data_IF_056261941417
#
_entry.id   IF_056261941417
#
_cell.length_a   1.000
_cell.length_b   1.000
_cell.length_c   1.000
_cell.angle_alpha   90.00
_cell.angle_beta   90.00
_cell.angle_gamma   90.00
#
_symmetry.space_group_name_H-M   'P 1'
#
loop_
_entity.id
_entity.type
_entity.pdbx_description
1 polymer ?
#
# COMPACT_ATOMS: atom_id res chain seq x y z
N UNK A 1 3.78 77.95 -10.80
CA UNK A 1 3.04 77.49 -10.33
C UNK A 1 1.76 76.43 -10.81
N UNK A 2 1.37 75.60 -10.66
CA UNK A 2 1.52 74.36 -9.76
C UNK A 2 1.84 73.08 -10.19
N UNK A 3 1.88 71.98 -9.57
CA UNK A 3 2.20 71.18 -9.65
C UNK A 3 1.25 69.65 -9.29
N UNK A 4 0.68 69.00 -9.59
CA UNK A 4 0.42 67.81 -8.74
C UNK A 4 0.30 66.59 -9.42
N UNK A 5 1.08 65.54 -8.94
CA UNK A 5 1.63 64.43 -9.21
C UNK A 5 0.60 63.35 -9.11
N UNK A 6 0.28 62.35 -10.08
CA UNK A 6 -0.87 61.17 -9.92
C UNK A 6 0.34 60.28 -9.71
N UNK A 7 0.52 59.58 -8.25
CA UNK A 7 0.65 58.26 -8.02
C UNK A 7 -0.35 57.17 -8.12
N UNK A 8 0.46 56.14 -8.70
CA UNK A 8 -0.40 55.10 -9.06
C UNK A 8 -1.66 53.77 -7.95
N UNK A 9 -2.35 53.68 -8.67
CA UNK A 9 -3.30 52.57 -8.17
C UNK A 9 -3.04 51.36 -7.98
N UNK A 10 -2.99 50.66 -6.87
CA UNK A 10 -2.74 49.44 -6.67
C UNK A 10 -4.19 48.48 -7.46
N UNK A 11 -3.49 46.93 -8.09
CA UNK A 11 -3.76 45.21 -7.79
C UNK A 11 -5.16 44.81 -7.69
N UNK A 12 -5.89 44.51 -7.90
CA UNK A 12 -6.53 43.11 -7.89
C UNK A 12 -7.67 43.01 -8.71
N UNK A 13 -8.02 41.75 -9.53
CA UNK A 13 -8.66 41.13 -9.63
C UNK A 13 -8.73 39.52 -10.35
N UNK A 14 -7.83 38.61 -9.28
CA UNK A 14 -7.51 37.95 -9.34
C UNK A 14 -8.63 36.38 -9.60
N UNK A 15 -9.05 35.65 -9.87
CA UNK A 15 -10.36 34.79 -10.27
C UNK A 15 -10.98 34.60 -11.57
N UNK A 16 -11.29 35.62 -12.84
CA UNK A 16 -11.94 36.42 -13.29
C UNK A 16 -11.96 35.10 -14.70
N UNK A 17 -10.69 34.66 -14.92
CA UNK A 17 -10.15 34.32 -15.83
C UNK A 17 -10.32 32.69 -15.51
N UNK A 18 -9.95 31.69 -14.71
CA UNK A 18 -10.45 30.81 -14.31
C UNK A 18 -11.51 30.44 -13.92
N UNK A 19 -12.46 30.97 -14.00
CA UNK A 19 -14.10 30.80 -14.59
C UNK A 19 -14.34 30.54 -16.09
N UNK A 20 -13.95 31.60 -16.44
CA UNK A 20 -14.28 31.14 -18.10
C UNK A 20 -13.18 29.97 -18.79
N UNK A 21 -12.00 29.69 -18.22
CA UNK A 21 -11.47 28.50 -18.78
C UNK A 21 -11.92 27.09 -18.48
N UNK A 22 -12.84 27.13 -17.72
CA UNK A 22 -13.44 26.20 -17.05
C UNK A 22 -14.74 25.32 -17.88
N UNK A 23 -15.33 26.78 -18.63
CA UNK A 23 -16.61 25.99 -19.45
C UNK A 23 -16.23 26.27 -20.22
N UNK A 24 -15.01 26.14 -21.05
CA UNK A 24 -14.34 26.07 -22.45
C UNK A 24 -13.64 24.49 -22.63
N UNK A 25 -13.80 24.18 -21.66
CA UNK A 25 -12.66 22.27 -21.51
C UNK A 25 -13.95 21.12 -21.98
N UNK A 26 -14.93 21.19 -21.75
CA UNK A 26 -15.81 20.24 -21.69
C UNK A 26 -16.44 19.63 -23.50
N UNK A 27 -16.02 20.16 -24.47
CA UNK A 27 -16.22 19.55 -25.80
C UNK A 27 -15.24 18.92 -26.26
N UNK A 28 -13.93 19.16 -25.75
CA UNK A 28 -12.34 18.71 -26.31
C UNK A 28 -11.75 17.22 -24.86
N UNK A 29 -12.86 16.78 -24.54
CA UNK A 29 -12.14 16.00 -23.92
C UNK A 29 -13.04 14.38 -24.67
N UNK A 30 -13.16 14.53 -26.19
CA UNK A 30 -14.29 13.26 -26.26
C UNK A 30 -12.73 12.60 -27.39
N UNK A 31 -11.33 13.07 -27.32
CA UNK A 31 -10.32 12.39 -28.28
C UNK A 31 -9.35 11.78 -27.99
N UNK A 32 -8.94 11.64 -26.30
CA UNK A 32 -7.90 10.62 -26.07
C UNK A 32 -7.75 9.40 -26.21
N UNK A 33 -6.44 8.81 -26.56
CA UNK A 33 -5.93 7.92 -27.04
C UNK A 33 -4.52 8.22 -26.18
N UNK A 34 -4.25 7.14 -25.19
CA UNK A 34 -3.01 7.78 -24.15
C UNK A 34 -1.79 6.89 -24.34
N UNK A 35 -1.68 6.03 -25.09
CA UNK A 35 -0.74 5.02 -25.20
C UNK A 35 0.89 5.60 -26.25
N UNK A 36 1.07 6.91 -25.77
CA UNK A 36 2.30 6.92 -26.82
C UNK A 36 3.22 8.15 -25.71
N UNK A 37 4.38 8.26 -24.80
CA UNK A 37 5.58 9.29 -24.63
C UNK A 37 6.72 8.47 -23.59
N UNK A 38 7.72 8.78 -24.30
CA UNK A 38 8.98 7.82 -23.87
C UNK A 38 9.69 8.59 -22.68
N UNK A 39 9.28 9.55 -22.02
CA UNK A 39 9.75 10.20 -20.75
C UNK A 39 9.64 9.27 -19.50
N UNK A 40 10.74 8.65 -18.80
CA UNK A 40 10.86 7.92 -17.67
C UNK A 40 10.05 8.77 -16.75
N UNK A 41 8.89 7.95 -16.20
CA UNK A 41 7.94 8.23 -15.67
C UNK A 41 8.44 8.46 -14.36
N UNK A 42 9.45 7.88 -13.92
CA UNK A 42 10.20 8.26 -12.63
C UNK A 42 10.28 9.94 -12.36
N UNK A 43 10.86 10.50 -13.34
CA UNK A 43 10.95 11.90 -13.21
C UNK A 43 9.79 12.94 -12.93
N UNK A 44 8.89 11.88 -13.30
CA UNK A 44 7.24 12.28 -12.49
C UNK A 44 7.01 12.41 -11.62
N UNK A 45 7.49 11.76 -10.74
CA UNK A 45 6.89 11.49 -9.20
C UNK A 45 8.22 11.71 -8.31
N UNK A 46 9.51 11.79 -8.63
CA UNK A 46 10.45 12.14 -7.74
C UNK A 46 11.05 12.79 -7.85
N UNK A 47 10.68 14.27 -8.43
CA UNK A 47 11.53 15.66 -8.45
C UNK A 47 10.52 16.25 -7.03
N UNK A 48 11.53 16.91 -6.31
CA UNK A 48 10.93 17.32 -5.44
C UNK A 48 11.57 19.10 -6.04
N UNK A 49 10.30 19.75 -7.23
CA UNK A 49 10.68 20.91 -7.37
C UNK A 49 9.69 22.50 -6.42
N UNK A 50 9.96 23.13 -6.09
CA UNK A 50 9.42 23.95 -5.26
C UNK A 50 8.43 24.41 -6.28
N UNK A 51 7.29 25.17 -5.73
CA UNK A 51 6.29 25.68 -6.33
C UNK A 51 6.81 27.08 -7.69
N UNK A 52 7.80 28.17 -7.19
CA UNK A 52 8.37 28.75 -8.08
C UNK A 52 9.21 28.04 -9.15
N UNK A 53 9.74 27.08 -8.99
CA UNK A 53 10.73 25.94 -10.29
C UNK A 53 9.59 25.56 -10.97
N UNK A 54 8.37 25.12 -10.35
CA UNK A 54 7.54 24.43 -11.62
C UNK A 54 6.59 25.47 -12.11
N UNK A 55 6.57 26.56 -11.88
CA UNK A 55 5.80 27.62 -12.59
C UNK A 55 6.65 28.03 -13.04
N UNK A 56 8.08 28.48 -13.55
CA UNK A 56 8.77 29.11 -14.23
C UNK A 56 9.38 28.11 -15.34
N UNK A 57 9.36 26.46 -14.91
CA UNK A 57 9.37 25.86 -16.45
C UNK A 57 8.46 25.44 -16.74
N UNK A 58 6.95 26.13 -16.14
CA UNK A 58 5.43 25.65 -16.89
C UNK A 58 5.66 27.22 -17.71
N UNK A 59 6.38 28.18 -17.46
CA UNK A 59 6.54 28.91 -18.43
C UNK A 59 7.54 29.34 -19.03
N UNK A 60 8.66 28.68 -19.06
CA UNK A 60 9.57 28.40 -20.35
C UNK A 60 8.68 27.09 -21.38
N UNK A 61 8.12 26.22 -21.28
CA UNK A 61 7.67 25.20 -21.64
C UNK A 61 6.21 26.13 -22.59
N UNK A 62 5.87 26.81 -22.02
CA UNK A 62 4.71 27.71 -22.67
C UNK A 62 5.04 28.66 -23.43
N UNK A 63 5.94 29.25 -23.16
CA UNK A 63 6.87 29.94 -24.23
C UNK A 63 7.20 29.45 -25.72
N UNK A 64 7.52 27.80 -26.04
CA UNK A 64 7.77 27.13 -26.46
C UNK A 64 6.27 26.28 -27.05
N UNK A 65 5.83 26.70 -27.46
CA UNK A 65 4.78 26.24 -27.51
C UNK A 65 4.08 24.77 -27.03
N UNK A 66 4.68 24.10 -26.06
CA UNK A 66 4.94 22.97 -25.51
C UNK A 66 3.58 22.67 -24.36
N UNK A 67 2.27 22.97 -24.81
CA UNK A 67 1.51 22.98 -24.56
C UNK A 67 0.75 21.71 -23.43
N UNK A 68 1.32 20.64 -24.30
CA UNK A 68 0.83 19.35 -23.72
C UNK A 68 1.76 19.00 -22.35
N UNK A 69 2.94 19.84 -22.31
CA UNK A 69 3.92 19.12 -21.29
C UNK A 69 3.67 20.55 -20.40
N UNK A 70 3.16 21.59 -20.51
CA UNK A 70 2.34 22.34 -19.38
C UNK A 70 1.39 21.68 -19.00
N UNK A 71 0.51 21.42 -18.72
CA UNK A 71 -0.53 21.00 -18.73
C UNK A 71 -0.15 19.94 -17.89
N UNK A 72 0.93 18.66 -18.02
CA UNK A 72 0.81 17.77 -17.40
C UNK A 72 2.34 18.00 -15.94
N UNK A 73 2.93 19.25 -16.68
CA UNK A 73 3.61 19.74 -15.60
C UNK A 73 2.62 20.54 -14.63
N UNK A 74 1.78 21.37 -14.94
CA UNK A 74 0.55 21.74 -13.84
C UNK A 74 -0.42 20.60 -13.15
N UNK A 75 -0.74 19.87 -13.68
CA UNK A 75 -1.42 18.79 -13.10
C UNK A 75 -0.89 17.88 -12.18
N UNK A 76 0.45 17.92 -12.00
CA UNK A 76 1.38 17.66 -10.81
C UNK A 76 1.17 18.53 -10.13
N UNK A 77 0.88 19.55 -9.95
CA UNK A 77 0.69 20.49 -8.81
C UNK A 77 -0.64 20.38 -7.86
N UNK A 78 -1.57 19.27 -8.12
CA UNK A 78 -2.63 19.01 -8.13
C UNK A 78 -2.22 17.88 -6.75
N UNK A 79 -1.25 17.15 -6.95
CA UNK A 79 -0.76 16.30 -6.18
C UNK A 79 0.16 16.94 -5.45
N UNK A 80 1.13 18.05 -5.42
CA UNK A 80 2.17 18.19 -4.48
C UNK A 80 1.75 18.21 -2.99
N UNK A 81 0.75 18.35 -2.65
CA UNK A 81 0.21 18.97 -1.11
C UNK A 81 -0.25 17.58 -0.67
N UNK A 82 -0.55 16.57 -1.62
CA UNK A 82 -1.61 15.58 -0.76
C UNK A 82 -1.12 13.85 -1.31
N UNK A 83 0.23 13.49 -0.75
CA UNK A 83 1.12 12.42 -0.63
C UNK A 83 -0.12 11.22 -0.82
N UNK A 84 -1.54 11.08 -0.42
CA UNK A 84 -2.38 9.92 -0.59
C UNK A 84 -2.92 9.79 -2.26
N UNK A 85 -2.88 11.50 -2.36
CA UNK A 85 -3.48 11.40 -3.73
C UNK A 85 -2.69 10.78 -5.15
N UNK A 86 -1.29 11.23 -4.42
CA UNK A 86 -0.06 10.41 -5.67
C UNK A 86 -0.58 9.51 -5.40
N UNK A 87 -0.61 8.76 -4.35
CA UNK A 87 -0.26 7.10 -4.08
C UNK A 87 -1.53 6.61 -5.05
N UNK A 88 -2.95 6.85 -4.83
CA UNK A 88 -3.90 6.45 -5.50
C UNK A 88 -3.90 6.65 -6.55
N UNK A 89 -2.91 7.98 -7.45
CA UNK A 89 -2.86 7.75 -9.00
C UNK A 89 -2.36 6.85 -9.04
N UNK A 90 -1.11 6.35 -8.93
CA UNK A 90 0.14 5.43 -8.99
C UNK A 90 -0.06 3.73 -9.00
N UNK A 91 -1.79 3.70 -8.00
CA UNK A 91 -1.93 2.33 -7.84
C UNK A 91 -3.12 2.37 -8.76
N UNK A 92 -3.49 3.55 -9.44
CA UNK A 92 -4.74 3.12 -10.49
C UNK A 92 -4.42 3.17 -12.05
N UNK A 93 -3.07 3.65 -12.16
CA UNK A 93 -2.27 3.91 -13.17
C UNK A 93 -1.35 2.02 -12.87
N UNK A 94 -0.82 1.72 -12.22
CA UNK A 94 -0.57 0.81 -11.76
C UNK A 94 -1.74 -0.78 -12.07
N UNK A 95 -2.65 -0.60 -11.87
CA UNK A 95 -3.95 -1.76 -12.17
C UNK A 95 -4.35 -1.69 -13.58
N UNK A 96 -4.15 -0.32 -14.28
CA UNK A 96 -4.11 -0.48 -15.56
C UNK A 96 -3.46 -1.12 -16.29
N UNK A 97 -1.85 -1.59 -16.22
CA UNK A 97 -1.18 -1.92 -16.79
C UNK A 97 -1.21 -3.12 -16.21
N UNK A 98 -1.64 -3.69 -15.12
CA UNK A 98 -2.15 -5.30 -14.65
C UNK A 98 -3.22 -5.44 -15.48
N UNK A 99 -4.08 -4.96 -15.31
CA UNK A 99 -4.90 -5.40 -15.86
C UNK A 99 -5.26 -5.61 -17.93
N UNK A 100 -4.29 -4.67 -18.25
CA UNK A 100 -3.88 -5.10 -19.61
C UNK A 100 -2.73 -6.44 -20.15
N UNK A 101 -1.92 -6.21 -19.00
CA UNK A 101 -1.01 -7.15 -19.00
C UNK A 101 -2.03 -8.86 -18.56
N UNK A 102 -2.58 -8.73 -17.61
CA UNK A 102 -3.54 -10.20 -17.50
C UNK A 102 -4.45 -10.83 -18.92
N UNK A 103 -5.20 -9.57 -19.35
CA UNK A 103 -5.92 -9.51 -20.90
C UNK A 103 -4.99 -10.25 -21.99
N UNK A 104 -3.84 -9.62 -21.71
CA UNK A 104 -3.11 -9.95 -22.73
C UNK A 104 -2.50 -11.38 -23.15
N UNK A 105 -3.11 -12.18 -21.57
CA UNK A 105 -2.61 -13.87 -21.10
C UNK A 105 -1.14 -13.74 -20.49
N UNK A 106 -0.98 -12.96 -19.78
CA UNK A 106 0.84 -12.75 -18.99
C UNK A 106 0.20 -14.52 -18.47
N UNK A 107 1.14 -14.79 -18.08
CA UNK A 107 1.15 -16.13 -17.49
C UNK A 107 2.83 -16.08 -16.60
N UNK A 108 3.07 -15.16 -15.78
CA UNK A 108 4.06 -15.07 -15.62
C UNK A 108 4.30 -14.74 -13.50
N UNK A 109 4.96 -15.32 -12.89
CA UNK A 109 4.65 -14.96 -11.65
C UNK A 109 4.88 -13.91 -10.79
N UNK A 110 5.46 -12.99 -11.21
CA UNK A 110 5.97 -11.69 -11.32
C UNK A 110 4.58 -10.91 -11.25
N UNK A 111 3.99 -11.17 -12.57
CA UNK A 111 2.49 -10.62 -12.77
C UNK A 111 1.24 -10.65 -12.15
N UNK A 112 1.41 -11.76 -11.52
CA UNK A 112 0.49 -12.52 -10.80
C UNK A 112 0.62 -11.91 -9.50
N UNK A 113 1.81 -11.99 -8.90
CA UNK A 113 2.29 -11.57 -7.88
C UNK A 113 1.96 -9.51 -7.45
N UNK A 114 2.10 -9.02 -8.35
CA UNK A 114 2.36 -7.79 -8.68
C UNK A 114 0.43 -7.48 -8.44
N UNK A 115 0.02 -8.34 -9.35
CA UNK A 115 -1.71 -8.12 -9.54
C UNK A 115 -2.34 -8.70 -8.59
N UNK A 116 -1.94 -9.12 -7.24
CA UNK A 116 -2.66 -9.37 -5.98
C UNK A 116 -2.23 -8.08 -5.49
N UNK A 117 -0.68 -7.32 -5.21
CA UNK A 117 -0.38 -6.16 -4.17
C UNK A 117 -1.16 -5.06 -4.85
N UNK A 118 -1.47 -4.94 -6.37
CA UNK A 118 -2.08 -3.97 -6.56
C UNK A 118 -3.52 -3.62 -6.60
N UNK A 119 -4.46 -4.98 -6.90
CA UNK A 119 -5.73 -4.99 -6.48
C UNK A 119 -5.84 -5.11 -5.11
N UNK A 120 -5.14 -5.68 -4.10
CA UNK A 120 -5.49 -5.34 -2.77
C UNK A 120 -5.53 -3.94 -2.21
N UNK A 121 -4.67 -3.04 -3.02
CA UNK A 121 -3.93 -1.60 -2.43
C UNK A 121 -5.28 -0.57 -2.92
N UNK A 122 -5.50 -0.91 -4.24
CA UNK A 122 -7.02 -0.42 -5.22
C UNK A 122 -7.96 -0.32 -4.07
N UNK A 123 -8.42 -2.03 -4.34
CA UNK A 123 -9.80 -1.87 -3.72
C UNK A 123 -9.80 -1.21 -1.89
N UNK A 124 -8.72 -1.32 -1.37
CA UNK A 124 -8.08 -0.74 0.23
C UNK A 124 -8.39 0.88 0.41
N UNK A 125 -7.79 1.69 -1.20
CA UNK A 125 -8.01 2.68 -0.98
C UNK A 125 -9.58 3.38 -1.33
N UNK A 126 -10.31 2.01 -2.05
CA UNK A 126 -11.77 2.89 -2.37
C UNK A 126 -12.92 2.41 -0.68
N UNK A 127 -12.01 1.23 -0.15
CA UNK A 127 -12.68 1.10 1.62
C UNK A 127 -12.71 -0.05 1.69
N UNK A 128 -12.87 -0.66 2.89
CA UNK A 128 -12.91 -1.74 3.43
C UNK A 128 -13.66 -2.75 2.82
N UNK A 129 -15.15 -2.46 2.58
CA UNK A 129 -15.78 -3.27 1.74
C UNK A 129 -15.19 -3.44 0.24
N UNK A 130 -14.79 -3.08 -0.79
CA UNK A 130 -14.23 -3.10 -1.75
C UNK A 130 -13.27 -3.96 -1.69
N UNK A 131 -12.21 -3.83 -0.77
CA UNK A 131 -11.06 -4.71 0.08
C UNK A 131 -11.41 -5.99 0.12
N UNK A 132 -12.46 -6.33 0.74
CA UNK A 132 -12.94 -7.35 1.04
C UNK A 132 -13.50 -7.91 -0.02
N UNK A 133 -14.22 -7.00 -0.89
CA UNK A 133 -14.98 -8.00 -2.15
C UNK A 133 -13.68 -8.59 -2.85
N UNK A 134 -12.33 -7.68 -2.86
CA UNK A 134 -11.42 -8.11 -4.01
C UNK A 134 -10.68 -9.52 -3.17
N UNK A 135 -10.46 -10.12 -2.09
CA UNK A 135 -9.94 -11.02 -1.43
C UNK A 135 -9.65 -12.33 -2.26
N UNK A 136 -10.85 -12.68 -2.84
CA UNK A 136 -10.60 -13.67 -3.35
C UNK A 136 -10.02 -13.62 -4.77
N UNK A 137 -10.21 -12.89 -5.46
CA UNK A 137 -9.18 -12.45 -6.75
C UNK A 137 -7.98 -12.57 -5.90
N UNK A 138 -7.35 -11.35 -4.83
CA UNK A 138 -6.02 -11.42 -4.69
C UNK A 138 -5.62 -13.15 -4.68
N UNK A 139 -6.57 -13.94 -3.64
CA UNK A 139 -5.41 -14.96 -3.54
C UNK A 139 -5.59 -15.86 -4.68
N UNK A 140 -6.76 -16.11 -5.47
CA UNK A 140 -6.03 -16.47 -6.51
C UNK A 140 -4.91 -16.01 -7.32
N UNK A 141 -4.71 -14.61 -7.92
CA UNK A 141 -3.62 -14.54 -8.08
C UNK A 141 -2.49 -14.79 -7.08
N UNK A 142 -2.22 -14.85 -5.39
CA UNK A 142 -1.16 -15.46 -5.05
C UNK A 142 -0.93 -17.01 -5.58
N UNK A 143 -1.69 -17.47 -5.24
CA UNK A 143 -1.42 -18.57 -5.54
C UNK A 143 -1.02 -19.08 -6.89
N UNK A 144 -1.57 -18.71 -8.09
CA UNK A 144 -1.11 -18.54 -9.48
C UNK A 144 0.27 -18.25 -9.53
N UNK A 145 1.05 -17.17 -8.22
CA UNK A 145 2.02 -16.72 -8.52
C UNK A 145 3.49 -17.62 -7.95
N UNK A 146 2.15 -18.83 -7.11
CA UNK A 146 3.19 -19.57 -5.86
C UNK A 146 3.47 -20.90 -6.55
N UNK A 147 2.90 -21.25 -7.54
CA UNK A 147 2.67 -22.09 -8.96
C UNK A 147 3.54 -21.80 -9.25
N UNK A 148 3.92 -20.91 -10.48
CA UNK A 148 5.19 -20.69 -10.95
C UNK A 148 6.16 -19.95 -10.52
N UNK A 149 6.56 -19.17 -9.34
CA UNK A 149 7.73 -19.78 -8.70
C UNK A 149 7.41 -19.75 -7.34
N UNK A 150 7.44 -21.45 -6.62
CA UNK A 150 7.19 -21.81 -5.41
C UNK A 150 8.33 -21.46 -4.59
N UNK A 151 9.93 -20.61 -4.94
CA UNK A 151 10.64 -20.56 -4.08
C UNK A 151 10.49 -18.58 -3.66
N UNK A 152 9.22 -17.93 -4.13
CA UNK A 152 9.51 -16.67 -3.65
C UNK A 152 8.78 -16.28 -2.34
N UNK A 153 9.84 -16.47 -1.04
CA UNK A 153 9.31 -16.14 0.08
C UNK A 153 7.80 -15.07 0.21
N UNK A 154 7.83 -14.36 -0.33
CA UNK A 154 7.19 -12.91 -0.41
C UNK A 154 5.91 -13.64 -0.75
N UNK A 155 5.33 -14.26 -1.33
CA UNK A 155 4.46 -14.76 -1.97
C UNK A 155 3.37 -15.30 -0.47
N UNK A 156 4.28 -16.29 -0.25
CA UNK A 156 4.11 -17.29 1.24
C UNK A 156 3.38 -15.86 2.05
N UNK A 157 4.87 -15.18 2.61
CA UNK A 157 4.28 -14.32 3.09
C UNK A 157 2.67 -13.57 3.50
N UNK A 158 2.48 -13.10 2.16
CA UNK A 158 1.32 -12.67 1.27
C UNK A 158 0.04 -13.31 2.19
N UNK A 159 0.02 -15.00 1.47
CA UNK A 159 -0.88 -15.73 1.64
C UNK A 159 -1.05 -15.83 3.65
N UNK A 160 -0.36 -15.99 4.06
CA UNK A 160 -0.35 -16.23 5.27
C UNK A 160 -0.83 -14.40 6.26
N UNK A 161 -0.65 -13.25 5.63
CA UNK A 161 -1.23 -12.38 6.01
C UNK A 161 -3.02 -12.15 5.59
N UNK A 162 -2.86 -13.06 4.24
CA UNK A 162 -4.39 -13.18 4.05
C UNK A 162 -5.54 -14.06 4.90
N UNK A 163 -4.96 -15.30 4.64
CA UNK A 163 -4.92 -15.98 6.23
C UNK A 163 -5.61 -15.65 7.69
N UNK A 164 -4.68 -14.82 7.70
CA UNK A 164 -4.42 -14.08 9.54
C UNK A 164 -5.35 -13.35 9.39
N UNK A 165 -5.57 -12.61 8.58
CA UNK A 165 -6.53 -11.31 8.65
C UNK A 165 -8.20 -11.64 8.96
N UNK A 166 -8.53 -13.00 7.99
CA UNK A 166 -9.69 -13.27 7.72
C UNK A 166 -9.93 -14.32 9.03
N UNK A 167 -8.85 -14.91 9.36
CA UNK A 167 -9.18 -15.80 10.90
C UNK A 167 -9.45 -14.34 12.06
N UNK A 168 -8.92 -13.76 11.80
CA UNK A 168 -8.91 -12.56 12.99
C UNK A 168 -9.70 -11.04 12.99
N UNK A 169 -10.53 -11.78 12.00
CA UNK A 169 -12.11 -10.99 11.49
C UNK A 169 -13.07 -11.37 12.77
N UNK A 170 -13.58 -10.22 13.14
CA UNK A 170 -14.59 -10.62 14.67
C UNK A 170 -16.07 -11.07 14.30
N UNK A 171 -16.70 -11.71 15.07
CA UNK A 171 -18.03 -11.84 15.05
C UNK A 171 -19.12 -11.23 14.17
N UNK A 172 -18.80 -9.89 14.64
CA UNK A 172 -19.64 -8.51 14.29
C UNK A 172 -19.02 -8.80 12.58
N UNK A 173 -17.68 -8.46 12.55
CA UNK A 173 -16.82 -7.96 11.04
C UNK A 173 -17.44 -9.28 10.12
N UNK A 174 -17.72 -10.49 10.65
CA UNK A 174 -18.06 -11.70 9.45
C UNK A 174 -19.34 -11.31 9.09
N UNK A 175 -20.57 -10.84 10.23
CA UNK A 175 -22.09 -10.72 9.27
C UNK A 175 -21.95 -9.91 8.85
N UNK A 176 -21.64 -8.55 9.04
CA UNK A 176 -21.46 -7.39 8.22
C UNK A 176 -21.30 -8.39 6.12
N UNK A 177 -19.79 -8.93 6.63
CA UNK A 177 -19.28 -9.08 5.42
C UNK A 177 -20.47 -10.26 4.56
N UNK A 178 -20.69 -11.38 5.25
CA UNK A 178 -22.02 -12.02 4.75
C UNK A 178 -23.02 -11.43 4.37
N UNK A 179 -23.85 -10.14 4.66
CA UNK A 179 -24.87 -9.37 4.16
C UNK A 179 -24.33 -8.80 3.12
N UNK A 180 -22.99 -8.32 3.06
CA UNK A 180 -22.90 -7.26 1.96
C UNK A 180 -22.13 -8.47 0.58
N UNK A 181 -21.64 -9.83 0.97
CA UNK A 181 -21.07 -10.54 -0.35
C UNK A 181 -21.70 -11.85 -0.55
N UNK A 182 -22.76 -12.09 0.28
CA UNK A 182 -23.43 -13.58 0.41
C UNK A 182 -22.50 -14.59 0.99
N UNK A 183 -21.53 -14.33 1.14
CA UNK A 183 -20.40 -15.27 1.42
C UNK A 183 -18.98 -14.79 2.22
N UNK A 184 -19.00 -14.86 2.81
CA UNK A 184 -17.45 -14.37 3.41
C UNK A 184 -16.60 -15.42 3.68
N UNK A 185 -15.34 -14.70 2.87
CA UNK A 185 -14.01 -15.52 2.57
C UNK A 185 -13.95 -16.16 4.22
N UNK A 186 -13.40 -17.47 4.26
CA UNK A 186 -12.74 -17.97 5.63
C UNK A 186 -11.57 -18.48 5.49
N UNK A 187 -10.69 -18.20 6.88
CA UNK A 187 -9.53 -19.31 6.93
C UNK A 187 -9.09 -19.58 8.20
N UNK A 188 -8.17 -20.35 8.72
CA UNK A 188 -7.65 -20.44 9.66
C UNK A 188 -6.65 -19.90 10.29
N UNK A 189 -6.08 -19.70 11.28
CA UNK A 189 -4.82 -19.53 12.17
C UNK A 189 -3.53 -20.64 11.79
N UNK A 190 -4.06 -22.02 11.88
CA UNK A 190 -3.72 -23.06 11.06
C UNK A 190 -2.75 -23.01 9.34
N UNK A 191 -3.78 -22.38 8.68
CA UNK A 191 -3.31 -22.12 7.70
C UNK A 191 -2.57 -20.84 7.58
N UNK A 192 -2.58 -20.03 8.07
CA UNK A 192 -1.65 -18.72 8.42
C UNK A 192 -0.13 -19.41 8.56
N UNK A 193 0.01 -20.27 9.87
CA UNK A 193 0.51 -20.37 10.53
C UNK A 193 2.04 -21.23 9.35
N UNK A 194 1.05 -22.23 8.88
CA UNK A 194 1.72 -22.92 7.29
C UNK A 194 2.39 -22.02 6.64
N UNK A 195 1.62 -21.20 5.39
CA UNK A 195 2.25 -20.19 5.06
C UNK A 195 3.60 -19.19 5.22
N UNK A 196 3.48 -18.79 6.69
CA UNK A 196 4.74 -17.66 6.98
C UNK A 196 5.91 -18.84 7.87
N UNK A 197 5.37 -20.39 7.98
CA UNK A 197 6.45 -21.09 8.06
C UNK A 197 7.32 -21.96 6.63
N UNK A 198 6.61 -21.86 5.69
CA UNK A 198 6.80 -21.97 4.31
C UNK A 198 7.78 -21.03 4.06
N UNK A 199 7.38 -19.92 4.51
CA UNK A 199 8.31 -18.69 4.08
C UNK A 199 9.96 -18.79 4.33
N UNK A 200 9.56 -18.89 5.86
CA UNK A 200 10.72 -19.05 6.84
C UNK A 200 11.47 -20.15 6.31
N UNK A 201 11.20 -21.52 5.93
CA UNK A 201 11.50 -22.63 5.19
C UNK A 201 12.50 -22.02 4.33
N UNK A 202 11.94 -21.58 3.46
CA UNK A 202 12.69 -21.32 2.56
C UNK A 202 14.10 -20.45 2.57
N UNK A 203 13.43 -19.38 3.34
CA UNK A 203 14.66 -17.99 3.34
C UNK A 203 14.59 -18.31 5.09
N UNK A 204 15.52 -18.26 6.17
CA UNK A 204 15.19 -18.19 7.52
C UNK A 204 15.40 -16.27 7.75
N UNK A 205 14.46 -16.15 8.50
CA UNK A 205 14.95 -14.83 8.55
C UNK A 205 14.52 -13.06 7.89
N UNK A 206 14.16 -13.82 6.91
CA UNK A 206 14.63 -13.22 5.80
C UNK A 206 13.87 -11.67 5.39
N UNK A 207 12.41 -11.18 6.96
CA UNK A 207 11.39 -10.36 6.80
C UNK A 207 11.10 -10.23 8.40
N UNK A 208 11.40 -9.15 9.09
CA UNK A 208 11.00 -9.26 10.36
C UNK A 208 8.95 -9.55 10.45
N UNK A 209 8.46 -8.77 9.93
CA UNK A 209 7.08 -8.87 9.38
C UNK A 209 6.30 -10.44 9.62
N UNK A 210 7.19 -11.36 9.04
CA UNK A 210 7.33 -12.80 8.92
C UNK A 210 7.00 -13.14 10.31
N UNK A 211 8.47 -13.17 10.81
CA UNK A 211 8.46 -12.96 12.42
C UNK A 211 7.52 -13.21 13.23
N UNK A 212 7.28 -11.65 13.26
CA UNK A 212 6.18 -11.19 13.98
C UNK A 212 5.30 -12.08 13.63
N UNK A 213 4.63 -12.27 12.76
CA UNK A 213 3.45 -12.83 12.26
C UNK A 213 3.36 -14.45 12.73
N UNK A 214 4.47 -15.00 12.65
CA UNK A 214 4.64 -16.20 13.55
C UNK A 214 4.18 -16.65 14.74
N UNK A 215 5.08 -15.16 15.65
CA UNK A 215 4.58 -14.99 16.60
C UNK A 215 3.41 -14.73 17.32
N UNK A 216 2.06 -13.92 16.46
CA UNK A 216 1.08 -13.93 16.80
C UNK A 216 0.02 -14.96 16.16
N UNK A 217 0.15 -15.72 15.35
CA UNK A 217 -0.38 -16.86 14.83
C UNK A 217 0.00 -18.24 15.70
N UNK A 218 1.02 -18.03 16.25
CA UNK A 218 1.56 -19.25 17.54
C UNK A 218 0.23 -18.85 19.15
N UNK A 219 0.46 -17.61 19.09
CA UNK A 219 -0.31 -17.05 20.40
C UNK A 219 -1.59 -17.40 20.09
N UNK A 220 -2.66 -17.19 19.04
CA UNK A 220 -3.67 -17.47 19.00
C UNK A 220 -3.49 -18.89 18.91
N UNK A 221 -2.72 -19.60 18.24
CA UNK A 221 -3.18 -21.13 18.02
C UNK A 221 -3.00 -21.57 19.90
N UNK A 222 -2.78 -21.06 20.74
CA UNK A 222 -2.22 -21.49 22.43
C UNK A 222 -1.03 -21.63 22.41
N UNK A 223 -0.20 -21.83 21.27
CA UNK A 223 1.20 -22.30 21.51
C UNK A 223 2.15 -21.01 21.68
N UNK A 224 2.10 -20.89 23.15
CA UNK A 224 3.03 -19.99 23.87
C UNK A 224 4.74 -19.72 23.67
N UNK A 225 5.04 -21.05 23.64
CA UNK A 225 6.48 -21.61 23.64
C UNK A 225 7.03 -21.05 21.94
N UNK A 226 6.16 -21.41 21.23
CA UNK A 226 6.58 -20.68 20.05
C UNK A 226 5.97 -19.54 19.51
N UNK A 227 5.06 -19.05 20.10
CA UNK A 227 4.69 -17.76 20.00
C UNK A 227 6.52 -16.52 20.71
N UNK A 228 6.46 -17.24 21.86
CA UNK A 228 7.86 -16.27 22.75
C UNK A 228 8.87 -16.73 22.21
N UNK A 229 9.13 -17.24 21.13
CA UNK A 229 10.42 -17.54 20.59
C UNK A 229 10.25 -16.72 19.22
N UNK A 230 9.56 -16.63 18.99
CA UNK A 230 9.50 -15.96 17.00
C UNK A 230 8.88 -14.05 17.62
N UNK A 231 8.66 -13.37 18.69
CA UNK A 231 8.21 -12.73 19.38
C UNK A 231 9.88 -12.28 19.46
N UNK A 232 10.42 -12.87 20.72
CA UNK A 232 11.98 -12.91 20.83
C UNK A 232 12.81 -12.56 20.14
N UNK A 233 13.08 -13.43 18.90
CA UNK A 233 13.88 -12.90 17.75
C UNK A 233 13.27 -12.03 16.93
N UNK A 234 11.83 -11.47 16.44
CA UNK A 234 11.43 -10.58 15.95
C UNK A 234 12.00 -8.99 16.92
N UNK A 235 12.01 -9.31 17.66
CA UNK A 235 12.09 -8.11 18.96
C UNK A 235 13.35 -7.49 19.06
N UNK A 236 14.71 -8.33 18.38
CA UNK A 236 16.05 -8.64 18.40
C UNK A 236 16.63 -8.00 17.28
N UNK A 237 16.23 -7.80 16.10
CA UNK A 237 16.20 -7.46 14.86
C UNK A 237 16.38 -6.29 14.78
N UNK A 238 17.45 -5.50 14.28
CA UNK A 238 17.08 -4.20 13.95
C UNK A 238 16.46 -3.62 12.65
N UNK A 239 15.61 -2.71 12.58
CA UNK A 239 14.30 -2.58 11.74
C UNK A 239 15.36 -1.82 10.47
N UNK A 240 14.76 -2.03 9.08
CA UNK A 240 15.16 -0.99 8.04
C UNK A 240 13.92 -0.14 7.86
N UNK A 241 12.91 -0.66 7.63
CA UNK A 241 11.57 0.40 7.35
C UNK A 241 10.33 0.83 8.66
N UNK A 242 9.68 1.44 8.20
CA UNK A 242 9.25 1.99 9.41
C UNK A 242 8.53 0.67 9.74
N UNK A 243 7.42 -0.02 8.73
CA UNK A 243 6.56 -1.06 9.07
C UNK A 243 7.97 -2.19 10.10
N UNK A 244 8.73 -2.31 9.52
CA UNK A 244 9.67 -3.24 10.78
C UNK A 244 9.70 -2.69 12.03
N UNK A 245 9.97 -1.68 12.27
CA UNK A 245 10.00 -0.56 13.48
C UNK A 245 8.46 -0.93 13.97
N UNK A 246 7.59 -0.90 13.68
CA UNK A 246 6.37 -1.28 14.00
C UNK A 246 5.96 -2.88 14.67
N UNK A 247 6.54 -3.19 14.08
CA UNK A 247 6.46 -4.88 14.01
C UNK A 247 7.58 -4.98 14.95
N UNK A 248 8.11 -4.78 15.33
CA UNK A 248 9.67 -5.03 16.59
C UNK A 248 9.09 -4.17 17.84
N UNK A 249 8.39 -3.21 17.76
CA UNK A 249 7.42 -2.12 18.73
C UNK A 249 6.44 -3.40 19.44
N UNK A 250 5.48 -3.54 18.50
CA UNK A 250 4.73 -4.59 18.75
C UNK A 250 4.79 -5.86 19.01
N UNK A 251 6.32 -6.45 18.72
CA UNK A 251 6.58 -7.95 19.31
C UNK A 251 6.79 -7.79 21.06
N UNK A 252 7.99 -6.63 20.91
CA UNK A 252 8.21 -6.54 22.37
C UNK A 252 7.01 -6.64 23.46
N UNK A 253 5.78 -5.49 22.62
CA UNK A 253 4.94 -5.05 23.49
C UNK A 253 3.78 -6.69 24.18
N UNK A 254 3.96 -7.42 22.98
CA UNK A 254 3.24 -8.52 22.83
C UNK A 254 4.10 -9.61 23.66
N UNK A 255 5.44 -9.98 24.04
CA UNK A 255 6.17 -10.50 24.46
C UNK A 255 6.54 -10.61 26.25
N UNK A 256 6.04 -9.17 26.64
CA UNK A 256 6.61 -8.71 27.87
C UNK A 256 5.66 -9.88 28.76
N UNK A 257 4.11 -9.68 28.47
CA UNK A 257 3.29 -10.76 29.20
C UNK A 257 3.58 -12.18 29.43
N UNK A 258 4.51 -12.25 28.10
CA UNK A 258 4.49 -14.08 27.76
C UNK A 258 5.76 -14.33 28.83
N UNK A 259 6.67 -13.21 28.81
CA UNK A 259 8.05 -13.77 29.86
C UNK A 259 7.46 -13.55 31.40
N UNK A 260 6.74 -13.07 31.79
CA UNK A 260 6.41 -12.85 33.34
C UNK A 260 5.66 -14.21 33.64
N UNK A 261 4.60 -14.90 32.39
CA UNK A 261 4.03 -16.34 33.01
C UNK A 261 5.38 -17.17 33.61
N UNK A 262 6.04 -17.51 32.82
CA UNK A 262 7.38 -18.76 33.12
C UNK A 262 8.04 -18.54 34.45
N UNK A 263 8.09 -16.85 35.12
CA UNK A 263 8.45 -16.76 36.27
C UNK A 263 7.74 -17.17 37.32
N UNK A 264 6.25 -17.31 37.15
CA UNK A 264 5.31 -17.66 38.30
C UNK A 264 5.60 -19.20 38.14
N UNK A 265 5.53 -19.65 37.50
CA UNK A 265 5.41 -21.16 36.59
C UNK A 265 6.71 -21.83 37.06
N UNK A 266 7.97 -21.57 37.14
CA UNK A 266 9.40 -21.71 37.52
C UNK A 266 9.22 -21.48 39.11
N UNK A 267 8.84 -20.19 39.44
CA UNK A 267 8.80 -19.92 40.91
C UNK A 267 7.74 -21.02 41.72
N UNK A 268 6.86 -21.43 41.08
CA UNK A 268 5.88 -22.38 41.58
C UNK A 268 6.58 -24.31 41.79
N UNK A 269 7.49 -24.58 41.03
CA UNK A 269 8.06 -25.69 41.05
C UNK A 269 9.35 -25.66 41.77
N UNK A 270 10.09 -24.84 42.26
CA UNK A 270 11.18 -24.27 43.04
C UNK A 270 10.61 -24.01 43.94
N UNK A 271 9.46 -23.75 45.18
CA UNK A 271 9.25 -23.92 46.28
C UNK A 271 7.98 -25.04 46.75
N UNK A 272 8.22 -26.34 46.01
CA UNK A 272 8.00 -27.76 46.51
C UNK A 272 8.66 -28.72 46.67
N UNK A 273 10.19 -28.30 46.72
CA UNK A 273 10.93 -29.72 46.98
C UNK A 273 12.03 -29.35 47.87
#
# INVERSE_FOLDING_TARGET
MMSSRTKPFKQCNRNLVLQLQILSLLPFLKNCNPFCEKTCKSNRYWVRQSLPEVIEDADELFSNEKYMEVYELLNRLKFRDNPEDVRNEMITEGYEVIRTALELGANDANVHKWAAIIIDAKSGAEGTVSRIHSYDMVKIHLLKAAELNPNDVTIYYMLGRWCFTLSNMTWFQRKICCFLFATCPTSTYDEAQNYFVKAEKIKPRFYIPNLYMLGCTSFYLNDFSRARYYLSVASNITPRTRYETECVVAARKMNKPLLGVKLIQNASTEGNN
#
